data_IF_086091075907
#
_entry.id   IF_086091075907
#
_cell.length_a   1.000
_cell.length_b   1.000
_cell.length_c   1.000
_cell.angle_alpha   90.00
_cell.angle_beta   90.00
_cell.angle_gamma   90.00
#
_symmetry.space_group_name_H-M   'P 1'
#
loop_
_entity.id
_entity.type
_entity.pdbx_description
1 polymer ?
#
# COMPACT_ATOMS: atom_id res chain seq x y z
N UNK A 1 14.31 -19.94 -0.33
CA UNK A 1 12.79 -19.31 -2.21
C UNK A 1 12.27 -20.54 -2.24
N UNK A 2 10.54 -20.18 -2.47
CA UNK A 2 9.84 -21.45 -2.72
C UNK A 2 10.02 -21.83 -4.54
N UNK A 3 10.07 -22.59 -4.68
CA UNK A 3 10.44 -23.57 -6.14
C UNK A 3 9.62 -22.94 -6.81
N UNK A 4 9.26 -22.47 -8.15
CA UNK A 4 8.48 -22.87 -9.09
C UNK A 4 8.35 -23.70 -9.31
N UNK A 5 7.49 -24.51 -8.96
CA UNK A 5 6.92 -25.89 -9.36
C UNK A 5 6.12 -25.90 -11.25
N UNK A 6 6.26 -26.90 -11.86
CA UNK A 6 5.61 -27.14 -13.18
C UNK A 6 4.44 -26.61 -13.50
N UNK A 7 3.32 -26.86 -12.29
CA UNK A 7 2.13 -26.49 -12.11
C UNK A 7 1.93 -24.64 -11.67
N UNK A 8 3.26 -24.15 -10.64
CA UNK A 8 2.92 -22.67 -11.04
C UNK A 8 3.55 -22.48 -12.16
N UNK A 9 4.54 -22.63 -12.62
CA UNK A 9 4.80 -22.02 -14.32
C UNK A 9 3.98 -21.65 -15.01
N UNK A 10 2.84 -23.01 -15.17
CA UNK A 10 1.73 -23.06 -15.68
C UNK A 10 0.83 -22.27 -16.22
N UNK A 11 0.40 -21.78 -14.28
CA UNK A 11 -0.77 -21.04 -13.76
C UNK A 11 -0.13 -19.76 -14.40
N UNK A 12 1.09 -19.27 -13.56
CA UNK A 12 1.83 -18.19 -14.65
C UNK A 12 1.65 -17.77 -15.85
N UNK A 13 1.90 -18.10 -16.78
CA UNK A 13 1.57 -18.66 -18.17
C UNK A 13 0.28 -18.26 -18.84
N UNK A 14 -0.54 -18.94 -17.89
CA UNK A 14 -2.64 -18.76 -18.47
C UNK A 14 -2.63 -17.05 -17.58
N UNK A 15 -1.62 -16.25 -16.16
CA UNK A 15 -2.34 -15.64 -15.73
C UNK A 15 -1.61 -14.24 -16.89
N UNK A 16 -0.49 -14.87 -17.42
CA UNK A 16 0.03 -13.80 -18.16
C UNK A 16 -0.62 -13.27 -19.47
N UNK A 17 -1.13 -14.56 -19.81
CA UNK A 17 -2.10 -14.50 -21.06
C UNK A 17 -3.50 -13.39 -21.28
N UNK A 18 -4.38 -13.65 -19.66
CA UNK A 18 -5.14 -12.32 -19.41
C UNK A 18 -4.86 -11.06 -19.89
N UNK A 19 -5.89 -10.47 -19.96
CA UNK A 19 -6.74 -9.40 -20.05
C UNK A 19 -5.83 -8.14 -18.83
N UNK A 20 -5.49 -6.88 -19.25
CA UNK A 20 -5.10 -6.05 -17.73
C UNK A 20 -5.92 -6.41 -16.52
N UNK A 21 -7.32 -6.16 -17.23
CA UNK A 21 -8.28 -6.08 -16.25
C UNK A 21 -8.59 -7.04 -15.60
N UNK A 22 -8.51 -8.67 -16.40
CA UNK A 22 -8.49 -10.03 -15.48
C UNK A 22 -7.26 -10.15 -14.87
N UNK A 23 -6.43 -9.51 -15.17
CA UNK A 23 -4.95 -9.56 -14.47
C UNK A 23 -4.81 -8.87 -12.89
N UNK A 24 -5.82 -8.09 -12.65
CA UNK A 24 -5.73 -6.72 -12.05
C UNK A 24 -6.82 -8.02 -11.01
N UNK A 25 -7.71 -8.10 -11.48
CA UNK A 25 -9.01 -8.92 -10.54
C UNK A 25 -8.22 -10.19 -10.11
N UNK A 26 -7.30 -11.27 -10.68
CA UNK A 26 -6.88 -12.02 -10.38
C UNK A 26 -5.60 -11.67 -9.39
N UNK A 27 -4.84 -10.60 -9.63
CA UNK A 27 -4.08 -10.21 -8.75
C UNK A 27 -4.44 -9.52 -7.29
N UNK A 28 -5.44 -9.67 -7.06
CA UNK A 28 -6.06 -8.57 -5.54
C UNK A 28 -6.90 -9.87 -5.04
N UNK A 29 -6.98 -10.69 -6.40
CA UNK A 29 -8.38 -12.27 -5.06
C UNK A 29 -6.86 -12.51 -4.61
N UNK A 30 -6.25 -13.35 -5.56
CA UNK A 30 -4.28 -13.80 -4.46
C UNK A 30 -4.04 -12.60 -3.31
N UNK A 31 -3.74 -11.73 -3.69
CA UNK A 31 -3.47 -10.57 -2.11
C UNK A 31 -4.25 -10.92 -1.08
N UNK A 32 -5.91 -10.87 -1.21
CA UNK A 32 -6.34 -10.99 -0.31
C UNK A 32 -6.33 -12.43 0.50
N UNK A 33 -6.43 -13.65 -0.60
CA UNK A 33 -6.52 -14.62 0.34
C UNK A 33 -4.97 -14.80 0.75
N UNK A 34 -4.01 -14.25 0.30
CA UNK A 34 -2.55 -14.13 1.00
C UNK A 34 -2.53 -13.45 2.40
N UNK A 35 -3.13 -12.88 2.43
CA UNK A 35 -3.02 -11.17 3.59
C UNK A 35 -3.72 -11.99 4.80
N UNK A 36 -3.84 -13.32 4.62
CA UNK A 36 -4.42 -14.06 5.60
C UNK A 36 -3.10 -13.80 7.26
N UNK A 37 -4.19 -13.45 7.88
CA UNK A 37 -3.03 -13.14 9.34
C UNK A 37 -2.44 -11.58 9.31
N UNK A 38 -3.08 -10.62 9.62
CA UNK A 38 -1.99 -9.49 9.73
C UNK A 38 -0.98 -9.87 10.91
N UNK A 39 0.08 -9.95 10.66
CA UNK A 39 1.21 -10.46 11.53
C UNK A 39 0.72 -9.70 13.17
N UNK A 40 0.56 -9.77 14.32
CA UNK A 40 0.13 -9.28 15.54
C UNK A 40 1.04 -8.46 15.94
N UNK A 41 2.41 -9.20 15.53
CA UNK A 41 3.61 -8.48 15.83
C UNK A 41 3.72 -6.82 14.47
N UNK A 42 3.53 -7.30 13.53
CA UNK A 42 3.05 -5.66 12.69
C UNK A 42 2.04 -4.75 12.85
N UNK A 43 1.08 -5.37 13.58
CA UNK A 43 -0.06 -4.67 13.62
C UNK A 43 0.44 -3.41 15.67
N UNK A 44 0.96 -4.73 16.12
CA UNK A 44 1.36 -3.97 17.72
C UNK A 44 2.51 -2.89 17.08
N UNK A 45 3.62 -3.03 16.44
CA UNK A 45 4.39 -2.31 16.20
C UNK A 45 3.57 -1.17 15.18
N UNK A 46 2.74 -0.99 14.63
CA UNK A 46 1.82 0.00 14.13
C UNK A 46 1.36 0.90 15.34
N UNK A 47 0.84 0.20 16.07
CA UNK A 47 0.00 1.47 17.33
C UNK A 47 1.15 1.45 18.05
N UNK A 48 2.05 0.65 17.87
CA UNK A 48 3.36 1.75 18.84
C UNK A 48 3.94 2.55 18.06
N UNK A 49 4.07 2.96 16.95
CA UNK A 49 4.59 3.67 16.23
C UNK A 49 3.59 5.58 15.88
N UNK A 50 1.89 5.00 16.03
CA UNK A 50 1.00 6.05 16.06
C UNK A 50 0.99 6.24 17.18
N UNK A 51 1.60 5.56 18.46
CA UNK A 51 1.86 6.47 19.64
C UNK A 51 2.35 7.60 19.85
N UNK A 52 4.15 6.54 19.33
CA UNK A 52 4.92 7.51 19.44
C UNK A 52 4.50 8.92 18.74
N UNK A 53 4.28 9.11 17.28
CA UNK A 53 3.85 10.23 16.74
C UNK A 53 3.07 11.35 17.13
N UNK A 54 1.87 10.72 17.82
CA UNK A 54 1.33 11.38 18.45
C UNK A 54 1.77 12.07 19.76
N UNK A 55 2.79 11.53 20.78
CA UNK A 55 3.48 12.11 21.67
C UNK A 55 4.49 13.54 21.31
N UNK A 56 4.95 12.58 19.79
CA UNK A 56 5.94 13.88 19.23
C UNK A 56 5.05 15.39 18.83
N UNK A 57 4.02 14.99 18.69
CA UNK A 57 3.40 15.78 17.73
C UNK A 57 3.09 16.83 19.01
N UNK A 58 2.02 16.35 19.67
CA UNK A 58 1.60 16.77 21.38
C UNK A 58 2.57 17.60 21.71
N UNK A 59 3.98 16.95 22.34
CA UNK A 59 5.12 17.62 22.78
C UNK A 59 5.89 19.05 21.88
N UNK A 60 5.16 18.88 20.58
CA UNK A 60 5.75 20.02 19.89
C UNK A 60 7.73 19.25 19.48
N UNK A 61 7.99 18.20 19.61
CA UNK A 61 9.05 17.64 19.27
C UNK A 61 9.17 17.49 17.58
N UNK A 62 7.78 17.24 17.15
CA UNK A 62 7.59 17.11 16.00
C UNK A 62 7.51 18.25 14.45
N UNK A 63 8.74 17.92 13.43
CA UNK A 63 8.42 19.00 12.46
C UNK A 63 7.10 19.18 11.97
N UNK A 64 6.51 19.80 11.98
CA UNK A 64 5.01 19.80 11.27
C UNK A 64 5.42 20.62 9.89
N UNK A 65 4.57 20.81 8.94
CA UNK A 65 4.06 21.58 8.00
C UNK A 65 2.92 22.13 8.18
N UNK A 66 2.64 23.76 7.41
CA UNK A 66 1.10 24.08 7.74
C UNK A 66 0.41 23.11 7.06
N UNK A 67 -1.03 23.08 7.41
CA UNK A 67 -1.93 22.92 6.12
C UNK A 67 -2.05 23.26 5.00
N UNK A 68 -2.23 24.68 4.88
CA UNK A 68 -1.65 25.29 3.94
C UNK A 68 -0.69 25.61 3.27
N UNK A 69 0.52 24.65 3.32
CA UNK A 69 1.37 24.97 2.82
C UNK A 69 1.17 22.64 1.79
N UNK A 70 0.39 21.97 2.76
CA UNK A 70 0.74 20.76 2.52
C UNK A 70 -0.52 20.68 0.95
N UNK A 71 -1.52 21.47 0.94
CA UNK A 71 -2.32 21.55 0.36
C UNK A 71 -2.62 22.45 -0.53
N UNK A 72 -1.43 23.23 -1.05
CA UNK A 72 -0.98 24.41 -2.22
C UNK A 72 0.06 23.16 -2.92
N UNK A 73 0.66 22.44 -1.91
CA UNK A 73 1.89 21.44 -2.76
C UNK A 73 1.16 20.40 -3.47
N UNK A 74 0.26 20.07 -3.10
CA UNK A 74 -0.71 18.67 -3.67
C UNK A 74 -1.93 18.94 -5.18
N UNK A 75 -2.18 20.69 -4.28
CA UNK A 75 -2.79 21.01 -5.67
C UNK A 75 -2.00 21.22 -6.94
N UNK A 76 -0.80 21.99 -6.82
CA UNK A 76 0.34 22.07 -7.93
C UNK A 76 0.74 20.73 -8.18
N UNK A 77 0.53 19.61 -8.04
CA UNK A 77 0.90 18.44 -8.26
C UNK A 77 -0.10 17.60 -9.24
N UNK A 78 -1.68 18.32 -9.41
CA UNK A 78 -3.17 17.84 -9.88
C UNK A 78 -2.63 18.41 -11.09
N UNK A 79 -2.77 17.56 -12.51
CA UNK A 79 -3.09 17.99 -13.60
C UNK A 79 -4.09 19.27 -13.71
N UNK A 80 -3.90 19.87 -14.42
CA UNK A 80 -5.05 20.93 -14.66
C UNK A 80 -6.11 19.87 -15.56
N UNK A 81 -7.12 19.29 -14.92
CA UNK A 81 -8.08 19.10 -15.92
C UNK A 81 -8.10 20.32 -17.17
N UNK A 82 -8.07 19.78 -18.43
CA UNK A 82 -8.16 20.56 -19.46
C UNK A 82 -9.73 20.37 -19.51
N UNK A 83 -10.38 21.52 -19.51
CA UNK A 83 -12.00 21.49 -19.71
C UNK A 83 -11.92 22.04 -20.96
#
# INVERSE_FOLDING_TARGET
MAQMTPEVSKLLEQALSLSVEEQEALADSLISNLSGKVDGGVQAAWEAEIGKRVTELDSGKAKTTSWAEVRRRNMAKLPHAKM
#
